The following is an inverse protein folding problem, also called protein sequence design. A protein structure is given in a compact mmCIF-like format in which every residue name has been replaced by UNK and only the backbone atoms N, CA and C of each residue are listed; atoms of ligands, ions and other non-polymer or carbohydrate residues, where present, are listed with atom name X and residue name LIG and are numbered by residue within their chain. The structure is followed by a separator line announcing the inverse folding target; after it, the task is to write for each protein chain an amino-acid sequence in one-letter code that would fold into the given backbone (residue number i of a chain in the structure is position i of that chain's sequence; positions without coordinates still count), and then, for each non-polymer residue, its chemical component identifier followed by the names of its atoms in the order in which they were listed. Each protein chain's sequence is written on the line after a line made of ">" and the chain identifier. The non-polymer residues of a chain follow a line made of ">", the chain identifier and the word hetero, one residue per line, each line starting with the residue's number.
data_IF_379211368887
#
_entry.id   IF_379211368887
#
_cell.length_a   1.000
_cell.length_b   1.000
_cell.length_c   1.000
_cell.angle_alpha   90.00
_cell.angle_beta   90.00
_cell.angle_gamma   90.00
#
_symmetry.space_group_name_H-M   'P 1'
#
loop_
_entity.id
_entity.type
_entity.pdbx_description
1 polymer ?
#
# COMPACT_ATOMS: atom_id res chain seq x y z
N UNK A 1 -19.97 -27.75 17.03
CA UNK A 1 -19.35 -26.36 18.47
C UNK A 1 -19.16 -25.02 17.70
N UNK A 2 -20.05 -24.32 18.06
CA UNK A 2 -19.82 -22.73 17.85
C UNK A 2 -19.13 -21.77 18.82
N UNK A 3 -18.17 -21.17 18.95
CA UNK A 3 -17.68 -20.70 19.95
C UNK A 3 -17.36 -19.29 19.30
N UNK A 4 -18.37 -18.85 18.37
CA UNK A 4 -18.43 -17.20 17.45
C UNK A 4 -19.91 -16.61 17.83
N UNK A 5 -19.93 -15.53 18.04
CA UNK A 5 -20.84 -14.51 17.93
C UNK A 5 -21.53 -14.62 16.85
N UNK A 6 -23.19 -15.11 16.71
CA UNK A 6 -23.27 -15.08 14.66
C UNK A 6 -23.46 -13.80 14.59
N UNK A 7 -24.22 -13.04 14.91
CA UNK A 7 -24.99 -11.64 14.86
C UNK A 7 -23.99 -10.89 15.08
N UNK A 8 -22.49 -10.70 14.48
CA UNK A 8 -21.68 -9.73 14.50
C UNK A 8 -21.79 -8.99 13.17
N UNK A 9 -21.84 -7.55 12.51
CA UNK A 9 -21.48 -7.17 11.29
C UNK A 9 -20.31 -6.59 11.42
N UNK A 10 -19.45 -8.37 11.22
CA UNK A 10 -18.07 -7.79 11.26
C UNK A 10 -17.42 -7.24 9.82
N UNK A 11 -17.23 -5.88 9.80
CA UNK A 11 -16.79 -5.29 8.49
C UNK A 11 -15.60 -6.31 8.16
N UNK A 12 -14.95 -6.56 7.02
CA UNK A 12 -14.69 -7.27 6.43
C UNK A 12 -12.51 -6.93 7.12
N UNK A 13 -12.31 -7.24 7.61
CA UNK A 13 -10.70 -7.32 7.84
C UNK A 13 -9.87 -7.81 7.32
N UNK A 14 -8.41 -7.45 7.60
CA UNK A 14 -7.38 -8.94 7.20
C UNK A 14 -7.54 -9.64 8.39
N UNK A 15 -7.12 -10.93 7.80
CA UNK A 15 -7.24 -11.81 8.61
C UNK A 15 -5.94 -12.38 9.56
N UNK A 16 -4.72 -12.02 8.67
CA UNK A 16 -3.41 -11.66 9.36
C UNK A 16 -2.75 -10.42 9.94
N UNK A 17 -2.21 -10.28 11.22
CA UNK A 17 -1.68 -9.36 11.72
C UNK A 17 -0.28 -8.69 10.57
N UNK A 18 -0.21 -7.20 10.99
CA UNK A 18 1.31 -6.70 10.44
C UNK A 18 2.55 -7.21 11.03
N UNK A 19 3.10 -7.77 10.04
CA UNK A 19 4.69 -8.40 10.95
C UNK A 19 5.83 -7.65 10.39
N UNK A 20 5.54 -6.56 9.88
CA UNK A 20 7.12 -5.80 8.89
C UNK A 20 6.46 -4.48 8.17
N UNK A 21 7.07 -3.28 8.59
CA UNK A 21 7.43 -2.94 6.85
C UNK A 21 8.28 -3.15 5.61
N UNK A 22 7.72 -2.47 4.63
CA UNK A 22 8.84 -2.78 3.02
C UNK A 22 8.86 -0.93 3.32
N UNK A 23 9.93 -0.59 2.85
CA UNK A 23 10.59 0.67 2.49
C UNK A 23 11.38 0.49 1.43
N UNK A 24 11.69 2.31 1.13
CA UNK A 24 12.72 2.39 -0.73
C UNK A 24 12.81 3.39 0.37
N UNK A 25 13.98 3.37 1.22
CA UNK A 25 14.44 4.88 1.87
C UNK A 25 15.04 4.33 3.41
N UNK A 26 16.32 5.12 3.76
CA UNK A 26 16.86 4.99 4.88
C UNK A 26 17.29 6.47 5.00
N UNK A 27 17.61 6.42 6.28
CA UNK A 27 18.60 7.29 6.97
C UNK A 27 20.01 7.25 6.50
N UNK A 28 20.34 8.20 6.25
CA UNK A 28 21.93 8.77 5.83
C UNK A 28 22.41 8.84 7.34
N UNK A 29 24.07 8.63 7.52
CA UNK A 29 24.86 9.06 8.55
C UNK A 29 24.66 10.36 9.22
N UNK A 30 24.08 11.44 8.69
CA UNK A 30 23.76 12.53 8.91
C UNK A 30 22.15 12.53 9.45
N UNK A 31 21.43 11.59 9.55
CA UNK A 31 20.07 11.50 10.02
C UNK A 31 19.29 12.12 8.92
N UNK A 32 19.62 12.89 7.44
CA UNK A 32 18.80 12.95 6.66
C UNK A 32 17.84 11.64 6.31
N UNK A 33 16.95 12.12 5.49
CA UNK A 33 16.35 11.05 4.60
C UNK A 33 16.92 10.91 3.19
N UNK A 34 17.13 9.40 3.10
CA UNK A 34 17.48 9.18 1.90
C UNK A 34 17.03 8.36 1.14
N UNK A 35 16.37 8.64 -0.30
CA UNK A 35 15.79 7.16 -0.97
C UNK A 35 16.84 6.36 -1.42
N UNK A 36 16.19 4.99 -1.35
CA UNK A 36 17.44 3.89 -2.26
C UNK A 36 15.86 3.55 -3.51
N UNK A 37 17.35 2.93 -4.12
CA UNK A 37 16.84 2.12 -5.41
C UNK A 37 16.40 0.10 -5.35
N UNK A 38 16.11 -0.12 -4.01
CA UNK A 38 16.32 -1.05 -3.53
C UNK A 38 15.05 -0.65 -2.50
N UNK A 39 14.78 -2.08 -1.94
CA UNK A 39 13.72 -2.51 -0.36
C UNK A 39 14.69 -2.63 0.72
N UNK A 40 14.14 -2.42 1.73
CA UNK A 40 14.18 -2.43 3.14
C UNK A 40 13.61 -2.83 4.03
N UNK A 41 13.40 -3.68 4.70
CA UNK A 41 12.50 -4.68 5.83
C UNK A 41 13.03 -3.66 7.53
N UNK A 42 11.44 -3.41 7.85
CA UNK A 42 11.65 -2.84 9.08
C UNK A 42 10.51 -3.74 10.01
N UNK A 43 11.18 -3.98 11.25
CA UNK A 43 10.10 -4.58 12.07
C UNK A 43 11.06 -6.06 12.72
N UNK A 44 10.17 -6.36 13.70
CA UNK A 44 10.83 -7.70 14.53
C UNK A 44 10.90 -8.44 13.36
N UNK A 45 10.79 -9.09 12.13
CA UNK A 45 11.12 -9.63 11.30
C UNK A 45 11.89 -10.13 10.03
N UNK A 46 12.37 -8.35 9.77
CA UNK A 46 13.41 -7.57 9.11
C UNK A 46 14.35 -8.73 8.57
N UNK A 47 15.53 -9.09 9.50
CA UNK A 47 15.71 -10.46 9.40
C UNK A 47 15.90 -11.60 8.33
N UNK A 48 14.48 -12.28 8.68
CA UNK A 48 13.97 -13.08 7.55
C UNK A 48 13.71 -12.48 6.08
N UNK A 49 13.37 -11.31 5.72
CA UNK A 49 13.26 -10.68 4.96
C UNK A 49 14.96 -10.44 4.06
N UNK A 50 15.64 -10.16 4.79
CA UNK A 50 17.07 -10.08 4.41
C UNK A 50 17.59 -11.53 3.84
N UNK A 51 17.25 -12.31 4.61
CA UNK A 51 17.67 -13.96 4.93
C UNK A 51 17.16 -14.52 3.34
N UNK A 52 15.90 -13.64 2.71
CA UNK A 52 15.10 -14.25 1.58
C UNK A 52 15.63 -13.65 0.23
N UNK A 53 16.16 -12.85 0.74
CA UNK A 53 16.02 -11.02 -0.90
C UNK A 53 17.84 -11.25 -0.53
N UNK A 54 18.34 -10.87 0.30
CA UNK A 54 19.80 -11.13 0.20
C UNK A 54 20.10 -9.46 0.57
N UNK A 55 21.63 -8.45 -0.24
CA UNK A 55 21.50 -7.16 -0.05
C UNK A 55 20.61 -6.44 -1.41
N UNK A 56 20.11 -5.60 -0.87
CA UNK A 56 19.27 -4.81 -2.43
C UNK A 56 18.77 -4.97 -3.11
N UNK A 57 17.90 -5.79 -2.66
CA UNK A 57 16.43 -6.33 -3.67
C UNK A 57 15.71 -5.19 -4.12
N UNK A 58 16.02 -4.87 -5.63
CA UNK A 58 15.03 -4.12 -6.07
C UNK A 58 13.71 -4.37 -6.37
N UNK A 59 13.88 -5.60 -6.49
CA UNK A 59 11.72 -6.08 -6.78
C UNK A 59 11.69 -6.98 -5.90
N UNK A 60 10.76 -7.39 -5.59
CA UNK A 60 10.08 -8.37 -4.59
C UNK A 60 8.92 -8.80 -5.01
N UNK A 61 8.82 -10.31 -4.56
CA UNK A 61 7.26 -10.80 -5.06
C UNK A 61 6.45 -11.10 -3.93
N UNK A 62 5.32 -10.74 -4.27
CA UNK A 62 3.89 -10.36 -3.15
C UNK A 62 2.57 -10.60 -3.84
N UNK A 63 1.94 -11.51 -2.72
CA UNK A 63 0.45 -12.00 -3.23
C UNK A 63 -0.10 -11.20 -2.16
N UNK A 64 -1.51 -10.43 -2.61
CA UNK A 64 -2.64 -9.59 -2.24
C UNK A 64 -3.32 -10.92 -1.11
N UNK A 65 -3.75 -10.72 0.33
CA UNK A 65 -4.92 -11.99 0.62
C UNK A 65 -6.08 -11.63 0.23
N UNK A 66 -6.35 -9.90 -0.03
CA UNK A 66 -7.91 -10.39 -0.50
C UNK A 66 -8.06 -9.60 -1.54
N UNK A 67 -9.07 -9.30 -2.38
CA UNK A 67 -9.58 -8.71 -3.63
C UNK A 67 -10.50 -7.40 -3.16
N UNK A 68 -10.00 -7.13 -1.86
CA UNK A 68 -10.78 -5.65 -1.68
C UNK A 68 -9.93 -4.56 -1.75
N UNK A 69 -9.82 -3.86 -2.19
CA UNK A 69 -8.59 -2.82 -2.30
C UNK A 69 -8.45 -2.04 -0.91
N UNK A 70 -10.13 -1.57 -0.34
CA UNK A 70 -9.64 -0.68 1.33
C UNK A 70 -9.13 -2.13 1.94
N UNK A 71 -8.61 -3.34 1.92
CA UNK A 71 -7.74 -3.49 2.69
C UNK A 71 -6.33 -3.50 1.99
N UNK A 72 -6.62 -4.23 0.72
CA UNK A 72 -4.88 -4.37 0.61
C UNK A 72 -4.09 -3.44 -0.43
N UNK A 73 -4.92 -2.85 -1.02
CA UNK A 73 -4.18 -1.34 -1.55
C UNK A 73 -5.08 -0.46 -1.72
N UNK A 74 -5.14 0.15 -0.31
CA UNK A 74 -5.79 1.80 0.16
C UNK A 74 -5.15 2.99 -0.62
N UNK A 75 -6.05 3.46 -0.93
CA UNK A 75 -5.62 4.84 -1.24
C UNK A 75 -6.77 6.25 -0.21
N UNK A 76 -5.63 7.12 0.59
CA UNK A 76 -6.52 7.92 1.12
C UNK A 76 -5.78 9.50 1.13
N UNK A 77 -6.43 10.37 1.76
CA UNK A 77 -6.07 11.47 1.87
C UNK A 77 -5.61 11.53 3.09
N UNK A 78 -3.95 11.69 3.91
CA UNK A 78 -3.74 11.96 5.31
C UNK A 78 -3.38 13.21 5.34
N UNK A 79 -3.61 13.50 6.76
CA UNK A 79 -3.23 14.65 7.24
C UNK A 79 -2.51 14.77 8.56
N UNK A 80 -1.24 15.25 8.47
CA UNK A 80 -0.54 14.81 9.69
C UNK A 80 0.30 16.09 10.15
N UNK A 81 0.39 15.98 11.59
CA UNK A 81 1.24 17.30 12.42
C UNK A 81 2.52 17.31 12.16
N UNK A 82 3.27 18.51 12.19
CA UNK A 82 4.93 18.76 12.73
C UNK A 82 5.48 18.11 13.20
N UNK A 83 5.05 16.75 14.13
CA UNK A 83 5.53 15.83 14.64
C UNK A 83 5.69 14.70 13.89
N UNK A 84 4.35 13.97 12.40
CA UNK A 84 4.01 13.42 11.80
C UNK A 84 3.46 12.36 12.39
N UNK A 85 2.33 12.67 13.30
CA UNK A 85 1.60 12.42 14.02
C UNK A 85 0.13 12.61 13.07
N UNK A 86 -0.71 11.33 12.54
CA UNK A 86 -1.69 11.36 12.31
C UNK A 86 -3.05 12.29 12.52
N UNK A 87 -3.10 13.39 12.04
CA UNK A 87 -4.36 14.14 12.77
C UNK A 87 -5.90 13.89 11.96
N UNK A 88 -5.63 13.26 10.78
CA UNK A 88 -7.10 13.00 9.97
C UNK A 88 -6.61 12.04 8.80
N UNK A 89 -7.42 11.11 8.52
CA UNK A 89 -7.40 10.22 7.28
C UNK A 89 -8.84 10.14 6.37
N UNK A 90 -8.77 10.04 5.42
CA UNK A 90 -10.17 9.30 4.45
C UNK A 90 -9.91 9.57 3.35
N UNK A 91 -10.94 9.15 2.77
CA UNK A 91 -11.33 9.00 0.99
C UNK A 91 -11.78 9.86 0.06
N UNK A 92 -12.08 10.92 0.89
CA UNK A 92 -12.67 12.15 0.36
C UNK A 92 -14.26 12.36 0.22
N UNK A 93 -14.74 11.81 0.95
CA UNK A 93 -16.12 11.52 1.35
C UNK A 93 -16.09 11.72 2.91
N UNK A 94 -15.40 10.81 3.31
CA UNK A 94 -15.33 10.24 5.31
C UNK A 94 -14.00 11.11 5.54
N UNK A 95 -13.77 11.55 6.76
CA UNK A 95 -12.75 11.89 7.38
C UNK A 95 -12.29 11.13 9.09
N UNK A 96 -11.67 10.48 8.96
CA UNK A 96 -11.06 10.21 10.67
C UNK A 96 -10.19 11.48 11.03
N UNK A 97 -10.98 11.90 11.95
CA UNK A 97 -10.54 13.33 12.52
C UNK A 97 -9.96 12.64 13.63
N UNK A 98 -8.79 13.41 14.32
CA UNK A 98 -8.30 13.31 15.73
C UNK A 98 -9.00 14.85 16.65
N UNK A 99 -9.83 14.53 17.41
CA UNK A 99 -10.09 15.01 18.36
C UNK A 99 -9.14 15.18 19.92
N UNK A 100 -8.46 16.43 20.40
CA UNK A 100 -7.99 16.55 21.63
C UNK A 100 -8.73 16.93 22.55
N UNK A 101 -10.48 16.74 22.67
CA UNK A 101 -10.80 16.68 23.26
C UNK A 101 -11.29 15.51 24.05
N UNK A 102 -11.78 14.77 23.19
CA UNK A 102 -12.11 13.36 23.22
C UNK A 102 -11.14 12.46 23.01
N UNK A 103 -9.65 12.42 23.11
CA UNK A 103 -8.92 11.96 23.23
C UNK A 103 -9.25 10.55 22.08
N UNK A 104 -9.78 10.71 20.76
CA UNK A 104 -9.93 9.80 19.90
C UNK A 104 -10.24 10.04 18.70
N UNK A 105 -10.90 9.31 17.61
CA UNK A 105 -10.73 9.84 16.33
C UNK A 105 -11.87 9.71 15.90
N UNK A 106 -13.20 10.45 15.63
CA UNK A 106 -14.24 11.03 14.85
C UNK A 106 -14.51 10.74 13.66
N UNK A 107 -15.60 10.20 13.30
CA UNK A 107 -15.67 10.24 11.20
C UNK A 107 -16.90 11.19 11.59
N UNK A 108 -16.36 11.91 10.44
CA UNK A 108 -16.93 13.15 9.73
C UNK A 108 -17.33 13.10 7.99
N UNK A 109 -18.45 13.38 7.64
CA UNK A 109 -18.88 13.71 6.24
C UNK A 109 -18.32 14.63 5.86
N UNK A 110 -17.72 14.94 4.18
CA UNK A 110 -17.94 16.19 3.57
C UNK A 110 -19.06 16.70 3.67
N UNK A 111 -19.76 15.83 3.75
CA UNK A 111 -21.88 16.26 3.31
C UNK A 111 -22.54 17.33 4.58
N UNK A 112 -21.83 16.65 5.78
CA UNK A 112 -22.23 17.40 6.95
C UNK A 112 -21.58 18.49 7.30
N UNK A 113 -19.84 18.41 6.83
CA UNK A 113 -18.69 19.44 7.10
C UNK A 113 -18.04 19.92 5.38
N UNK A 114 -18.91 20.80 4.64
CA UNK A 114 -18.33 20.23 3.62
C UNK A 114 -16.60 21.10 3.28
N UNK A 115 -16.40 22.41 4.56
CA UNK A 115 -15.12 22.64 4.56
C UNK A 115 -14.11 21.78 5.73
N UNK A 116 -14.52 20.32 5.82
CA UNK A 116 -13.90 19.33 6.23
C UNK A 116 -11.94 20.00 7.16
N UNK A 117 -11.38 19.11 5.30
CA UNK A 117 -9.93 19.88 4.83
C UNK A 117 -9.53 20.97 5.14
N UNK A 118 -10.16 22.15 5.12
CA UNK A 118 -10.24 23.57 5.22
C UNK A 118 -9.89 23.73 6.69
N UNK A 119 -10.83 22.99 7.20
CA UNK A 119 -10.77 23.18 8.87
C UNK A 119 -9.81 22.22 9.43
N UNK A 120 -8.99 21.37 9.49
CA UNK A 120 -8.07 20.91 9.23
C UNK A 120 -6.65 21.52 9.20
N UNK A 121 -7.00 21.95 7.87
CA UNK A 121 -5.55 22.88 7.70
C UNK A 121 -5.09 23.77 8.30
N UNK A 122 -6.40 24.95 8.59
CA UNK A 122 -6.61 26.12 9.23
C UNK A 122 -5.69 25.91 10.81
N UNK A 123 -5.67 24.60 11.62
CA UNK A 123 -5.01 24.41 12.49
C UNK A 123 -3.53 23.66 12.50
N UNK A 124 -3.23 23.96 11.22
CA UNK A 124 -1.71 23.61 10.95
C UNK A 124 -1.16 23.75 9.60
N UNK A 125 -1.25 25.47 9.76
CA UNK A 125 -0.79 26.13 8.47
C UNK A 125 0.52 25.86 7.26
N UNK A 126 1.31 25.07 8.16
CA UNK A 126 2.54 24.73 7.23
C UNK A 126 2.76 23.32 7.14
N UNK A 127 1.18 22.88 7.20
CA UNK A 127 1.07 21.01 6.80
C UNK A 127 0.35 21.08 5.54
N UNK A 128 0.56 20.17 4.88
CA UNK A 128 -0.53 19.72 3.83
C UNK A 128 -1.31 18.54 3.59
N UNK A 129 -2.38 18.07 3.14
CA UNK A 129 -2.93 16.75 2.85
C UNK A 129 -2.24 16.18 1.69
N UNK A 130 -1.87 15.14 2.13
CA UNK A 130 -1.21 14.47 0.98
C UNK A 130 -1.93 12.57 1.01
N UNK A 131 -1.81 12.64 -0.65
CA UNK A 131 -2.17 11.36 -0.69
C UNK A 131 -1.50 10.40 -0.72
N UNK A 132 -1.43 9.11 0.11
CA UNK A 132 -1.20 8.19 0.71
C UNK A 132 -1.71 6.72 -0.28
N UNK A 133 -0.83 5.70 -0.59
CA UNK A 133 -1.16 4.57 -1.28
C UNK A 133 -0.76 3.78 -0.04
N UNK A 134 -1.33 2.39 0.65
CA UNK A 134 -1.10 1.63 1.51
C UNK A 134 -1.35 0.36 0.92
N UNK A 135 -0.36 -0.60 0.58
CA UNK A 135 -0.41 -2.11 0.13
C UNK A 135 -0.04 -2.63 1.68
N UNK A 136 -1.47 -3.39 1.83
CA UNK A 136 -1.04 -5.06 2.70
C UNK A 136 -0.73 -6.64 1.96
N UNK A 137 0.60 -7.04 1.68
CA UNK A 137 0.73 -7.98 0.99
C UNK A 137 1.23 -9.25 1.84
N UNK A 138 1.62 -10.63 1.61
CA UNK A 138 2.17 -11.68 1.89
C UNK A 138 3.24 -11.65 0.65
N UNK A 139 4.44 -11.90 1.75
CA UNK A 139 5.63 -12.20 0.81
C UNK A 139 6.18 -13.50 0.79
N UNK A 140 5.90 -14.41 0.05
CA UNK A 140 6.01 -16.03 -0.21
C UNK A 140 7.11 -16.61 -0.26
N UNK A 141 8.15 -15.63 -0.65
CA UNK A 141 9.93 -16.25 -0.37
C UNK A 141 10.23 -15.92 1.15
N UNK A 142 9.28 -14.86 2.22
CA UNK A 142 10.04 -15.02 3.68
C UNK A 142 9.20 -16.20 4.30
N UNK A 143 9.63 -17.05 4.31
CA UNK A 143 9.32 -18.25 5.12
C UNK A 143 9.49 -18.31 6.84
N UNK A 144 8.80 -19.17 7.63
CA UNK A 144 8.79 -19.78 8.49
C UNK A 144 8.20 -18.31 9.55
N UNK A 145 7.40 -17.85 9.24
CA UNK A 145 6.27 -16.85 9.14
C UNK A 145 5.12 -16.72 8.37
N UNK A 146 3.77 -16.57 9.01
CA UNK A 146 2.70 -16.12 8.81
C UNK A 146 2.19 -14.61 9.29
N UNK A 147 2.23 -13.79 7.58
CA UNK A 147 2.00 -12.84 8.21
C UNK A 147 1.44 -11.13 7.01
N UNK A 148 1.53 -10.28 7.55
CA UNK A 148 1.18 -9.12 6.22
C UNK A 148 2.24 -8.45 6.49
N UNK A 149 3.09 -7.93 5.37
CA UNK A 149 3.61 -6.96 5.07
C UNK A 149 3.25 -5.34 4.91
N UNK A 150 3.88 -4.59 5.12
CA UNK A 150 3.09 -3.08 4.54
C UNK A 150 4.05 -1.90 3.97
N UNK A 151 3.31 -1.80 2.88
CA UNK A 151 4.49 -0.74 2.10
C UNK A 151 2.93 0.74 2.37
N UNK A 152 3.79 2.04 2.15
CA UNK A 152 3.23 3.23 1.91
C UNK A 152 4.27 4.08 0.99
N UNK A 153 3.42 4.85 0.30
CA UNK A 153 3.73 5.58 -0.45
C UNK A 153 3.04 6.97 -0.86
N UNK A 154 3.68 8.21 -0.89
CA UNK A 154 2.93 9.54 -0.94
C UNK A 154 3.29 10.05 -2.81
N UNK A 155 3.93 9.03 -3.51
CA UNK A 155 4.61 9.46 -4.87
C UNK A 155 2.99 9.45 -6.04
N UNK A 156 2.13 10.59 -5.43
CA UNK A 156 0.71 10.83 -5.94
C UNK A 156 0.71 10.94 -7.69
N UNK A 157 1.91 11.74 -8.47
CA UNK A 157 2.02 11.47 -9.58
C UNK A 157 2.92 10.36 -10.85
N UNK A 158 3.43 9.44 -9.90
CA UNK A 158 4.34 8.25 -10.28
C UNK A 158 3.72 7.24 -9.51
N UNK A 159 4.26 6.49 -8.92
CA UNK A 159 3.78 5.16 -7.62
C UNK A 159 2.51 5.01 -7.61
N UNK A 160 1.34 5.82 -6.94
CA UNK A 160 0.07 5.60 -6.95
C UNK A 160 -0.49 5.46 -8.04
N UNK A 161 -0.32 6.19 -8.77
CA UNK A 161 -1.41 5.59 -10.39
C UNK A 161 -0.62 4.28 -10.93
N UNK A 162 0.25 4.02 -10.88
CA UNK A 162 1.03 2.78 -11.85
C UNK A 162 0.55 1.60 -11.11
N UNK A 163 0.88 1.83 -9.36
CA UNK A 163 0.47 0.42 -8.76
C UNK A 163 -0.93 -0.06 -8.37
N UNK A 164 -1.74 1.00 -8.15
CA UNK A 164 -3.35 1.28 -8.38
C UNK A 164 -3.75 0.79 -9.35
N UNK A 165 -3.19 1.24 -10.52
CA UNK A 165 -4.35 1.14 -12.10
C UNK A 165 -3.67 -0.23 -12.29
N UNK A 166 -2.46 -0.58 -12.02
CA UNK A 166 -2.28 -2.49 -11.99
C UNK A 166 -3.28 -3.41 -11.16
N UNK A 167 -3.25 -3.34 -10.05
CA UNK A 167 -4.10 -3.88 -8.90
C UNK A 167 -5.76 -3.92 -9.90
N UNK A 168 -6.25 -2.63 -9.96
CA UNK A 168 -7.27 -2.80 -10.51
C UNK A 168 -7.59 -3.41 -11.97
N UNK A 169 -6.74 -3.18 -12.50
CA UNK A 169 -6.57 -3.97 -14.20
C UNK A 169 -6.34 -5.41 -13.90
N UNK A 170 -5.43 -6.12 -13.24
CA UNK A 170 -5.73 -7.44 -12.78
C UNK A 170 -7.34 -7.87 -12.15
N UNK A 171 -7.50 -7.02 -11.27
CA UNK A 171 -8.91 -7.41 -10.65
C UNK A 171 -9.89 -7.31 -11.83
N UNK A 172 -10.33 -6.65 -12.35
CA UNK A 172 -11.54 -6.25 -13.59
C UNK A 172 -10.91 -7.63 -14.91
N UNK A 173 -9.49 -8.24 -15.09
CA UNK A 173 -9.49 -8.79 -16.06
C UNK A 173 -9.60 -10.15 -15.69
N UNK A 174 -9.17 -10.70 -14.28
CA UNK A 174 -9.06 -11.71 -13.55
C UNK A 174 -10.42 -12.27 -13.34
N UNK A 175 -10.96 -11.05 -12.65
CA UNK A 175 -11.93 -11.24 -11.19
C UNK A 175 -11.26 -11.55 -10.24
N UNK A 176 -10.07 -11.24 -10.09
CA UNK A 176 -10.09 -11.65 -8.69
C UNK A 176 -8.02 -10.73 -8.86
N UNK A 177 -7.36 -10.40 -7.59
CA UNK A 177 -6.56 -9.97 -7.46
C UNK A 177 -5.53 -10.97 -6.62
N UNK A 178 -6.31 -11.76 -5.72
CA UNK A 178 -5.71 -12.31 -4.22
C UNK A 178 -5.24 -13.80 -4.74
N UNK A 179 -3.89 -13.73 -4.15
CA UNK A 179 -3.18 -15.05 -4.79
C UNK A 179 -2.90 -14.92 -6.49
N UNK A 180 -2.93 -14.02 -6.70
CA UNK A 180 -2.01 -13.43 -8.05
C UNK A 180 -0.71 -13.26 -7.52
N UNK A 181 0.50 -13.50 -8.10
CA UNK A 181 2.06 -13.70 -7.42
C UNK A 181 2.31 -11.86 -8.69
N UNK A 182 3.01 -10.78 -8.00
CA UNK A 182 3.06 -9.27 -8.15
C UNK A 182 4.59 -9.34 -8.14
N UNK A 183 5.18 -8.77 -9.08
CA UNK A 183 6.55 -8.06 -8.79
C UNK A 183 6.25 -6.52 -8.64
N UNK A 184 6.58 -6.32 -7.32
CA UNK A 184 6.84 -5.10 -6.77
C UNK A 184 8.07 -4.45 -6.93
N UNK A 185 8.52 -3.48 -7.44
CA UNK A 185 9.59 -2.89 -7.93
C UNK A 185 10.08 -1.56 -7.57
N UNK A 186 11.53 -1.11 -7.64
CA UNK A 186 10.99 0.28 -7.23
C UNK A 186 12.56 0.67 -7.84
N UNK A 187 12.72 1.49 -8.91
CA UNK A 187 13.75 2.57 -9.65
C UNK A 187 13.56 4.12 -9.42
N UNK A 188 14.67 4.57 -9.30
CA UNK A 188 15.21 5.66 -9.33
C UNK A 188 15.12 6.33 -10.47
N UNK A 189 14.06 7.43 -10.39
CA UNK A 189 13.90 8.45 -11.53
C UNK A 189 14.29 9.88 -11.49
N UNK A 190 15.11 10.61 -12.73
CA UNK A 190 15.65 11.33 -12.16
C UNK A 190 14.20 12.63 -12.72
N UNK A 191 13.69 13.77 -11.91
CA UNK A 191 13.05 14.96 -12.32
C UNK A 191 13.25 15.15 -13.81
N UNK A 192 12.24 15.45 -14.52
CA UNK A 192 11.92 16.11 -15.71
C UNK A 192 11.72 17.72 -15.55
N UNK A 193 11.04 18.11 -14.16
CA UNK A 193 11.15 19.58 -13.97
C UNK A 193 12.24 20.48 -14.61
N UNK A 194 12.46 21.62 -14.88
CA UNK A 194 12.82 22.43 -15.37
C UNK A 194 13.78 23.03 -14.10
N UNK A 195 15.13 23.27 -13.88
CA UNK A 195 16.03 23.47 -12.70
C UNK A 195 15.83 22.18 -12.04
N UNK A 196 15.42 21.43 -11.59
CA UNK A 196 15.54 20.35 -10.64
C UNK A 196 16.33 18.63 -11.20
N UNK A 197 17.17 18.71 -10.35
CA UNK A 197 18.20 17.34 -10.87
C UNK A 197 17.86 16.47 -9.92
N UNK A 198 16.73 16.77 -8.96
CA UNK A 198 16.13 15.98 -8.03
C UNK A 198 15.81 14.01 -8.58
N UNK A 199 16.26 13.22 -7.84
CA UNK A 199 16.27 12.12 -8.10
C UNK A 199 15.36 11.20 -7.16
N UNK A 200 14.15 10.40 -7.33
CA UNK A 200 13.18 10.01 -6.48
C UNK A 200 12.89 8.54 -6.91
N UNK A 201 12.27 7.56 -5.97
CA UNK A 201 12.04 6.33 -6.07
C UNK A 201 10.70 6.57 -6.67
N UNK A 202 10.72 5.37 -7.85
CA UNK A 202 9.13 5.25 -8.44
C UNK A 202 8.75 3.35 -8.17
N UNK A 203 7.70 3.22 -7.36
CA UNK A 203 7.66 2.03 -7.10
C UNK A 203 6.21 1.30 -8.64
N UNK A 204 6.36 0.36 -9.02
CA UNK A 204 5.48 -0.06 -9.88
C UNK A 204 5.16 -1.70 -9.46
N UNK A 205 4.25 -1.91 -10.27
CA UNK A 205 3.39 -3.24 -9.70
C UNK A 205 3.51 -3.66 -10.96
N UNK A 206 3.73 -5.28 -10.84
CA UNK A 206 3.35 -5.89 -11.99
C UNK A 206 2.69 -7.47 -11.98
N UNK A 207 2.31 -8.08 -12.52
CA UNK A 207 1.70 -9.06 -12.33
C UNK A 207 2.99 -10.10 -13.28
N UNK A 208 3.50 -10.66 -11.88
CA UNK A 208 4.30 -12.17 -12.35
C UNK A 208 3.96 -13.10 -13.08
N UNK A 209 4.16 -13.03 -14.69
CA UNK A 209 3.22 -13.86 -15.71
C UNK A 209 4.46 -14.80 -15.74
N UNK A 210 4.86 -15.61 -15.19
CA UNK A 210 5.71 -17.06 -15.48
C UNK A 210 4.99 -17.17 -17.04
N UNK A 211 6.01 -18.02 -17.62
CA UNK A 211 5.50 -19.03 -18.50
C UNK A 211 4.14 -19.93 -18.82
N UNK A 212 4.61 -20.19 -17.47
CA UNK A 212 3.47 -21.40 -16.91
C UNK A 212 1.98 -20.69 -16.69
N UNK A 213 2.28 -19.91 -16.11
CA UNK A 213 0.96 -18.92 -15.76
C UNK A 213 0.63 -18.21 -17.11
N UNK A 214 0.92 -17.86 -17.64
CA UNK A 214 0.60 -17.66 -19.33
C UNK A 214 0.27 -18.90 -20.39
N UNK A 215 0.64 -19.64 -19.82
CA UNK A 215 0.16 -21.30 -20.38
C UNK A 215 -1.46 -21.46 -19.40
N UNK A 216 -1.56 -21.42 -18.75
CA UNK A 216 -2.94 -21.31 -17.94
C UNK A 216 -3.77 -20.95 -18.09
N UNK A 217 -3.45 -19.31 -18.44
CA UNK A 217 -4.61 -18.66 -18.88
C UNK A 217 -4.93 -18.89 -20.34
N UNK A 218 -3.36 -18.71 -21.38
CA UNK A 218 -3.92 -19.19 -22.31
C UNK A 218 -5.08 -20.55 -22.87
N UNK A 219 -4.76 -21.56 -21.95
CA UNK A 219 -5.34 -22.94 -21.50
C UNK A 219 -7.04 -22.60 -21.71
N UNK A 220 -7.42 -21.89 -19.73
CA UNK A 220 -8.51 -21.59 -19.68
C UNK A 220 -9.47 -20.43 -21.31
N UNK A 221 -8.55 -19.93 -21.23
CA UNK A 221 -9.70 -18.93 -22.81
C UNK A 221 -9.51 -19.85 -23.89
N UNK A 222 -9.60 -21.05 -24.20
CA UNK A 222 -9.79 -21.72 -25.51
C UNK A 222 -11.22 -22.02 -25.21
N UNK A 223 -12.56 -21.58 -26.04
CA UNK A 223 -13.74 -21.97 -25.42
C UNK A 223 -14.21 -23.55 -26.01
N UNK A 224 -14.57 -23.66 -24.93
CA UNK A 224 -15.51 -25.32 -25.01
C UNK A 224 -15.87 -25.79 -26.43
N UNK A 225 -15.26 -26.12 -27.06
CA UNK A 225 -15.93 -26.56 -28.50
C UNK A 225 -16.88 -27.48 -27.54
N UNK A 226 -17.95 -27.54 -27.51
CA UNK A 226 -19.41 -28.12 -27.37
C UNK A 226 -19.78 -29.07 -28.85
N UNK A 227 -19.06 -30.75 -29.02
CA UNK A 227 -19.71 -31.27 -29.79
C UNK A 227 -20.86 -31.36 -29.65
#
# INVERSE_FOLDING_TARGET
>A
MSGRIKNNDRQERLLYPIIGHIRCGKKSDRGFPMSTDYWLADGKYASLFDKAYGDKPDTIQIVFPSDNPELVCREEYEFRDTQGKLVASGDGETFKVWSSKSKAYTILSVTEYPNLMEMVKSKYPSQDWKITLTLNFIIPKVRGIMGLWQFSTKGSASSIPQVRDTFDAVLESNGHASGVIFDLSVKMHTSQKPNTASKYPVVTLMPNESEEVLRMIKECKKPLMIE
#
